data_IF_854727555095
#
_entry.id   IF_854727555095
#
_cell.length_a   1.000
_cell.length_b   1.000
_cell.length_c   1.000
_cell.angle_alpha   90.00
_cell.angle_beta   90.00
_cell.angle_gamma   90.00
#
_symmetry.space_group_name_H-M   'P 1'
#
loop_
_entity.id
_entity.type
_entity.pdbx_description
1 polymer ?
#
# COMPACT_ATOMS: atom_id res chain seq x y z
N UNK A 1 -5.74 2.75 6.28
CA UNK A 1 -5.95 1.31 5.67
C UNK A 1 -6.08 1.77 3.97
N UNK A 2 -5.90 1.20 3.51
CA UNK A 2 -5.74 0.62 1.93
C UNK A 2 -6.82 -0.34 1.44
N UNK A 3 -7.35 -0.85 0.45
CA UNK A 3 -7.70 -1.55 -0.38
C UNK A 3 -7.16 -1.56 -1.34
N UNK A 4 -6.69 -2.56 -1.63
CA UNK A 4 -5.84 -2.68 -3.20
C UNK A 4 -5.83 -4.41 -4.02
N UNK A 5 -6.63 -4.14 -5.20
CA UNK A 5 -6.93 -5.56 -5.61
C UNK A 5 -7.27 -6.65 -5.11
N UNK A 6 -8.81 -5.73 -4.29
CA UNK A 6 -9.84 -6.65 -3.48
C UNK A 6 -8.82 -7.33 -2.15
N UNK A 7 -7.80 -6.58 -2.19
CA UNK A 7 -7.26 -7.23 -0.68
C UNK A 7 -7.49 -6.02 0.17
N UNK A 8 -7.95 -6.57 1.45
CA UNK A 8 -7.34 -4.97 2.98
C UNK A 8 -5.83 -5.20 3.24
N UNK A 9 -5.43 -4.16 3.29
CA UNK A 9 -4.14 -3.78 4.18
C UNK A 9 -3.84 -2.70 5.10
N UNK A 10 -3.43 -2.90 6.31
CA UNK A 10 -3.46 -2.06 7.02
C UNK A 10 -1.39 -1.11 6.70
N UNK A 11 -1.85 0.41 6.93
CA UNK A 11 -0.37 1.18 6.63
C UNK A 11 0.24 0.67 7.92
N UNK A 12 1.67 0.28 7.72
CA UNK A 12 2.51 0.44 8.93
C UNK A 12 3.26 2.01 8.82
N UNK A 13 4.16 2.15 9.84
CA UNK A 13 5.44 3.07 10.22
C UNK A 13 6.85 2.37 9.75
N UNK A 14 6.75 1.35 9.22
CA UNK A 14 8.07 0.48 8.98
C UNK A 14 8.30 1.35 7.85
N UNK A 15 9.77 1.83 7.47
CA UNK A 15 10.35 1.76 6.08
C UNK A 15 10.82 0.38 5.32
N UNK A 16 10.48 0.60 3.82
CA UNK A 16 10.61 -0.46 3.04
C UNK A 16 12.16 -0.48 2.56
N UNK A 17 13.15 -1.62 2.66
CA UNK A 17 14.30 -1.88 2.33
C UNK A 17 14.37 -1.45 0.74
N UNK A 18 15.52 -0.47 0.11
CA UNK A 18 15.24 0.06 -1.69
C UNK A 18 15.32 -1.25 -2.36
N UNK A 19 16.14 -2.51 -1.68
CA UNK A 19 16.47 -3.77 -2.34
C UNK A 19 15.43 -4.18 -2.50
N UNK A 20 14.28 -4.05 -1.63
CA UNK A 20 12.92 -4.95 -1.92
C UNK A 20 11.69 -4.35 -2.47
N UNK A 21 11.91 -3.41 -2.92
CA UNK A 21 10.96 -2.80 -3.48
C UNK A 21 10.88 -2.30 -5.23
N UNK A 22 9.88 -2.94 -5.98
CA UNK A 22 9.84 -4.01 -7.03
C UNK A 22 9.02 -2.51 -7.86
N UNK A 23 8.22 -3.39 -8.89
CA UNK A 23 8.09 -2.52 -9.91
C UNK A 23 6.62 -2.00 -9.47
N UNK A 24 6.37 -0.13 -9.99
CA UNK A 24 5.54 0.48 -9.74
C UNK A 24 3.99 -0.57 -10.18
N UNK A 25 2.79 -0.70 -8.93
CA UNK A 25 1.75 -1.05 -9.72
C UNK A 25 0.87 -0.20 -9.82
N UNK A 26 0.82 1.40 -9.25
CA UNK A 26 -0.27 2.23 -9.18
C UNK A 26 -0.22 3.14 -8.22
N UNK A 27 -1.15 3.46 -8.56
CA UNK A 27 -1.46 5.00 -6.49
C UNK A 27 -2.51 4.52 -6.14
N UNK A 28 -3.04 5.31 -5.18
CA UNK A 28 -4.10 5.72 -4.56
C UNK A 28 -4.73 6.77 -5.20
N UNK A 29 -6.17 6.37 -5.16
CA UNK A 29 -6.63 7.57 -6.46
C UNK A 29 -7.82 8.15 -6.15
N UNK A 30 -8.05 7.79 -4.65
CA UNK A 30 -9.12 8.24 -3.76
C UNK A 30 -8.81 8.26 -2.00
N UNK A 31 -8.39 9.30 -1.39
CA UNK A 31 -8.64 9.72 -0.26
C UNK A 31 -10.15 9.55 0.79
N UNK A 32 -10.47 9.07 1.55
CA UNK A 32 -11.86 8.88 2.21
C UNK A 32 -11.59 9.75 3.47
N UNK A 33 -12.21 10.72 3.77
CA UNK A 33 -11.97 11.29 4.92
C UNK A 33 -12.95 10.67 6.07
N UNK A 34 -14.29 10.70 5.91
CA UNK A 34 -15.25 10.31 6.67
C UNK A 34 -15.82 9.08 7.24
N UNK A 35 -15.03 7.94 6.52
CA UNK A 35 -15.07 6.73 6.57
C UNK A 35 -14.41 6.28 7.30
N UNK A 36 -14.06 4.91 8.23
CA UNK A 36 -12.80 4.16 9.04
C UNK A 36 -12.70 3.37 7.96
N UNK A 37 -13.35 2.52 7.39
CA UNK A 37 -12.98 1.45 6.40
C UNK A 37 -12.96 1.91 4.50
N UNK A 38 -12.41 2.06 4.27
CA UNK A 38 -12.61 2.19 2.58
C UNK A 38 -13.11 0.32 2.07
N UNK A 39 -13.84 0.55 0.83
CA UNK A 39 -14.29 -0.57 0.54
C UNK A 39 -14.31 -1.09 -1.14
N UNK A 40 -13.59 0.40 -1.76
CA UNK A 40 -13.27 0.00 -3.39
C UNK A 40 -11.38 -0.04 -3.24
N UNK A 41 -11.21 -0.47 -4.74
CA UNK A 41 -9.83 -0.47 -4.60
C UNK A 41 -9.79 0.89 -4.94
N UNK A 42 -7.86 0.73 -4.72
CA UNK A 42 -7.33 2.31 -4.53
C UNK A 42 -7.93 3.37 -3.74
N UNK A 43 -8.66 2.89 -2.59
CA UNK A 43 -8.70 3.48 -1.97
C UNK A 43 -8.52 3.55 -0.12
N UNK A 44 -8.12 4.68 0.33
CA UNK A 44 -7.17 4.73 1.43
C UNK A 44 -8.35 5.82 2.39
N UNK A 45 -7.91 5.83 3.88
CA UNK A 45 -8.59 5.94 4.44
C UNK A 45 -7.30 7.19 5.49
N UNK A 46 -5.89 6.80 5.19
CA UNK A 46 -4.53 7.11 5.75
C UNK A 46 -4.24 7.98 4.45
N UNK A 47 -3.34 7.23 3.77
CA UNK A 47 -2.89 7.67 2.59
C UNK A 47 -3.48 9.01 1.58
N UNK A 48 -2.42 9.61 1.02
CA UNK A 48 -2.83 10.54 0.55
C UNK A 48 -3.44 10.32 -1.18
N UNK A 49 -4.04 10.65 -1.55
CA UNK A 49 -4.17 10.54 -3.18
C UNK A 49 -2.90 10.87 -3.79
N UNK A 50 -2.64 9.60 -4.80
CA UNK A 50 -1.00 9.58 -5.85
C UNK A 50 -0.39 9.40 -4.72
N UNK A 51 -0.61 8.59 -3.80
CA UNK A 51 0.50 8.04 -3.09
C UNK A 51 0.67 6.79 -4.25
N UNK A 52 2.04 6.18 -4.32
CA UNK A 52 2.78 4.98 -5.27
C UNK A 52 2.23 3.82 -4.25
N UNK A 53 2.47 3.14 -5.26
CA UNK A 53 2.11 1.46 -4.64
C UNK A 53 3.10 0.56 -5.17
N UNK A 54 3.96 -0.42 -4.96
CA UNK A 54 4.83 -1.11 -5.11
C UNK A 54 4.73 -2.62 -5.05
N UNK A 55 4.88 -3.08 -6.04
CA UNK A 55 5.20 -4.73 -4.84
C UNK A 55 6.58 -4.72 -4.29
N UNK A 56 6.39 -6.08 -3.70
CA UNK A 56 7.78 -6.20 -3.18
C UNK A 56 8.53 -7.40 -3.98
N UNK A 57 9.80 -6.87 -4.35
CA UNK A 57 10.67 -8.40 -5.19
C UNK A 57 10.82 -9.56 -3.83
N UNK A 58 10.49 -10.28 -4.77
CA UNK A 58 10.50 -11.90 -4.12
C UNK A 58 11.77 -12.44 -4.44
N UNK A 59 12.03 -13.54 -3.33
CA UNK A 59 12.56 -15.11 -3.93
C UNK A 59 12.13 -16.20 -4.22
N UNK A 60 10.61 -15.88 -3.38
CA UNK A 60 9.36 -16.76 -3.29
C UNK A 60 7.82 -16.45 -3.69
N UNK A 61 7.48 -16.98 -4.20
CA UNK A 61 5.79 -16.35 -4.23
C UNK A 61 4.81 -17.21 -3.42
N UNK A 62 4.49 -15.95 -2.40
CA UNK A 62 3.57 -16.05 -1.96
C UNK A 62 2.68 -15.08 -1.90
N UNK A 63 1.13 -15.39 -1.85
CA UNK A 63 -0.18 -14.79 -2.52
C UNK A 63 -0.67 -13.71 -1.54
N UNK A 64 0.20 -13.35 -0.01
CA UNK A 64 -0.22 -12.35 0.74
C UNK A 64 0.69 -11.78 1.11
N UNK A 65 2.13 -11.30 0.33
CA UNK A 65 2.96 -10.24 0.39
C UNK A 65 2.37 -8.97 1.09
N UNK A 66 3.39 -8.01 1.84
CA UNK A 66 3.08 -6.73 1.74
C UNK A 66 3.51 -6.44 0.58
N UNK A 67 3.22 -5.19 0.11
CA UNK A 67 3.09 -4.35 -0.28
C UNK A 67 3.89 -2.86 0.30
N UNK A 68 4.36 -1.90 -0.98
CA UNK A 68 4.94 -0.55 -0.59
C UNK A 68 4.21 0.38 -1.08
N UNK A 69 4.54 1.72 -0.47
CA UNK A 69 3.72 2.69 -0.77
C UNK A 69 4.51 4.17 -0.71
N UNK A 70 4.71 5.04 -1.20
CA UNK A 70 5.14 5.89 -1.44
C UNK A 70 4.49 7.51 -1.03
N UNK A 71 3.97 8.58 -0.46
CA UNK A 71 3.30 9.46 -0.52
C UNK A 71 3.68 10.21 -1.56
N UNK A 72 2.98 11.61 -1.75
CA UNK A 72 3.19 12.22 -2.70
C UNK A 72 4.71 12.96 -2.21
N UNK A 73 4.71 13.68 -0.88
CA UNK A 73 5.09 14.39 -0.76
C UNK A 73 6.36 13.84 0.27
N UNK A 74 6.94 12.38 0.51
CA UNK A 74 7.72 11.70 1.27
C UNK A 74 8.68 11.05 -0.33
N UNK A 75 10.60 11.36 0.47
CA UNK A 75 10.90 10.19 -0.19
C UNK A 75 11.07 8.78 0.24
N UNK A 76 10.39 8.43 1.29
CA UNK A 76 10.52 6.98 2.20
C UNK A 76 9.32 6.07 1.91
N UNK A 77 9.49 4.74 1.29
CA UNK A 77 8.69 4.19 0.98
C UNK A 77 8.40 3.40 2.17
N UNK A 78 7.14 3.03 2.78
CA UNK A 78 6.94 2.47 4.02
C UNK A 78 6.26 0.80 3.41
N UNK A 79 6.21 0.01 4.44
CA UNK A 79 5.89 -1.69 4.33
C UNK A 79 4.26 -1.10 4.37
N UNK A 80 3.27 -2.10 3.70
CA UNK A 80 2.17 -1.85 4.04
C UNK A 80 1.26 -3.91 3.36
N UNK A 81 1.62 -3.99 4.85
CA UNK A 81 0.60 -5.21 5.15
C UNK A 81 -0.60 -5.58 4.73
N UNK A 82 -0.96 -6.94 4.08
CA UNK A 82 -2.15 -7.65 3.95
C UNK A 82 -3.14 -8.02 5.74
N UNK A 83 -4.15 -7.44 5.13
CA UNK A 83 -4.62 -8.08 6.65
C UNK A 83 -5.55 -9.46 6.85
N UNK A 84 -5.20 -10.38 7.33
CA UNK A 84 -5.14 -11.69 7.77
C UNK A 84 -6.98 -11.79 7.55
N UNK A 85 -7.54 -11.74 6.65
CA UNK A 85 -8.91 -12.11 6.78
C UNK A 85 -9.35 -13.56 7.86
#
# INVERSE_FOLDING_TARGET
MLVWENQEYYVTNEPAKAEEIGQRLGEVTKKIETSKEPTKDSESNVLEEKTEVFEMILEEEDKRLPIFVKEPHSEECRVVRPMLK
#
